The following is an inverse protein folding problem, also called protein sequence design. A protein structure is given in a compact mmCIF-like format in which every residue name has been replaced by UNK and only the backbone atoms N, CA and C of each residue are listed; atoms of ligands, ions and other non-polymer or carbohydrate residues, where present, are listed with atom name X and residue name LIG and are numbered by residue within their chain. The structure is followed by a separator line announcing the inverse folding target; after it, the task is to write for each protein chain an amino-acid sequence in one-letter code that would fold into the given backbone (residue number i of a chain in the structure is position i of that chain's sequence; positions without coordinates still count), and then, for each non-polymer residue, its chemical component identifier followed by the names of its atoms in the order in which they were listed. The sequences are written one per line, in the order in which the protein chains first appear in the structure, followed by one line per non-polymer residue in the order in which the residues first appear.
data_IF_912022235560
#
_entry.id   IF_912022235560
#
_cell.length_a   1.000
_cell.length_b   1.000
_cell.length_c   1.000
_cell.angle_alpha   90.00
_cell.angle_beta   90.00
_cell.angle_gamma   90.00
#
_symmetry.space_group_name_H-M   'P 1'
#
loop_
_entity.id
_entity.type
_entity.pdbx_description
1 polymer ?
#
# COMPACT_ATOMS: atom_id res chain seq x y z
N UNK A 1 8.08 -13.77 -1.35
CA UNK A 1 8.75 -14.36 -0.04
C UNK A 1 10.09 -15.14 -0.08
N UNK A 2 10.44 -15.96 -1.51
CA UNK A 2 11.51 -16.43 -1.67
C UNK A 2 12.91 -15.35 -1.52
N UNK A 3 12.33 -14.47 -2.68
CA UNK A 3 13.28 -13.36 -2.29
C UNK A 3 14.21 -12.99 -1.17
N UNK A 4 13.56 -12.90 -0.32
CA UNK A 4 13.66 -12.57 1.01
C UNK A 4 14.42 -13.35 2.09
N UNK A 5 13.58 -14.89 2.03
CA UNK A 5 14.72 -15.73 2.36
C UNK A 5 16.04 -16.08 1.76
N UNK A 6 16.28 -15.56 0.17
CA UNK A 6 17.34 -16.07 0.09
C UNK A 6 18.59 -14.35 0.72
N UNK A 7 18.18 -13.52 1.12
CA UNK A 7 18.30 -12.23 1.64
C UNK A 7 19.16 -12.86 3.49
N UNK A 8 18.64 -14.45 3.72
CA UNK A 8 19.40 -14.59 5.04
C UNK A 8 18.85 -14.03 6.36
N UNK A 9 17.31 -13.97 6.35
CA UNK A 9 17.31 -12.81 7.42
C UNK A 9 17.15 -14.10 8.57
N UNK A 10 17.36 -13.86 9.79
CA UNK A 10 17.71 -14.48 11.02
C UNK A 10 16.05 -14.65 11.66
N UNK A 11 15.00 -14.07 11.99
CA UNK A 11 13.61 -14.10 12.20
C UNK A 11 12.42 -14.53 11.24
N UNK A 12 11.59 -15.28 11.48
CA UNK A 12 10.48 -15.22 10.67
C UNK A 12 9.87 -13.90 10.72
N UNK A 13 9.15 -13.24 11.89
CA UNK A 13 8.74 -12.22 11.72
C UNK A 13 9.50 -10.90 10.65
N UNK A 14 11.22 -11.50 11.14
CA UNK A 14 11.99 -9.95 10.18
C UNK A 14 11.74 -10.25 8.56
N UNK A 15 11.80 -11.73 8.31
CA UNK A 15 11.34 -12.09 6.65
C UNK A 15 10.24 -11.76 6.31
N UNK A 16 8.98 -11.16 7.17
CA UNK A 16 7.52 -11.51 6.24
C UNK A 16 7.18 -9.97 6.60
N UNK A 17 7.75 -9.18 7.72
CA UNK A 17 8.18 -7.68 7.10
C UNK A 17 8.80 -6.92 5.89
N UNK A 18 9.74 -7.84 5.81
CA UNK A 18 11.07 -7.16 5.02
C UNK A 18 10.04 -7.77 3.64
N UNK A 19 9.33 -8.61 2.91
CA UNK A 19 8.61 -9.33 2.16
C UNK A 19 7.46 -8.89 1.85
N UNK A 20 6.55 -7.82 3.18
CA UNK A 20 5.52 -7.22 3.19
C UNK A 20 5.93 -5.52 2.09
N UNK A 21 7.07 -5.02 2.91
CA UNK A 21 7.92 -3.92 2.51
C UNK A 21 8.05 -3.97 0.85
N UNK A 22 8.90 -5.30 0.31
CA UNK A 22 8.82 -5.18 -1.27
C UNK A 22 7.43 -5.25 -1.75
N UNK A 23 6.75 -6.22 -1.31
CA UNK A 23 5.30 -6.04 -2.06
C UNK A 23 4.77 -5.27 -1.88
N UNK A 24 4.60 -4.43 -1.19
CA UNK A 24 4.26 -2.66 -1.41
C UNK A 24 5.00 -2.18 -2.52
N UNK A 25 6.17 -1.62 -2.17
CA UNK A 25 6.79 -1.15 -2.96
C UNK A 25 6.19 -1.71 -4.47
N UNK A 26 6.37 -3.25 -5.06
CA UNK A 26 6.08 -3.71 -6.37
C UNK A 26 4.45 -2.88 -6.63
N UNK A 27 3.38 -3.02 -5.81
CA UNK A 27 2.24 -2.58 -5.73
C UNK A 27 2.30 -1.24 -6.37
N UNK A 28 2.90 -0.59 -5.82
CA UNK A 28 2.48 0.83 -5.52
C UNK A 28 3.55 1.15 -7.09
N UNK A 29 4.67 0.56 -7.16
CA UNK A 29 5.23 0.70 -8.82
C UNK A 29 4.34 0.69 -10.15
N UNK A 30 3.86 -1.21 -9.87
CA UNK A 30 3.47 -1.63 -10.95
C UNK A 30 1.86 -1.56 -10.78
N UNK A 31 1.42 -1.53 -10.04
CA UNK A 31 -0.34 -1.89 -10.06
C UNK A 31 -0.78 -0.28 -10.24
N UNK A 32 -0.31 0.46 -8.92
CA UNK A 32 -0.40 1.80 -9.34
C UNK A 32 -0.02 2.91 -10.11
N UNK A 33 1.12 3.21 -9.90
CA UNK A 33 1.75 4.05 -10.56
C UNK A 33 1.93 3.54 -12.52
N UNK A 34 2.56 2.28 -13.03
CA UNK A 34 1.94 1.77 -14.43
C UNK A 34 0.85 1.72 -14.68
N UNK A 35 0.13 1.08 -13.75
CA UNK A 35 -1.40 1.46 -14.44
C UNK A 35 -2.30 2.66 -15.13
N UNK A 36 -1.88 3.55 -13.99
CA UNK A 36 -2.30 5.24 -14.43
C UNK A 36 -1.22 5.16 -15.79
N UNK A 37 0.25 5.22 -15.38
CA UNK A 37 1.00 5.55 -17.12
C UNK A 37 0.50 5.02 -18.14
N UNK A 38 0.77 3.74 -18.13
CA UNK A 38 0.48 3.17 -19.09
C UNK A 38 -1.01 3.36 -19.61
N UNK A 39 -2.30 3.01 -18.64
CA UNK A 39 -3.47 3.58 -19.01
C UNK A 39 -3.50 4.59 -19.90
N UNK A 40 -3.45 5.65 -19.06
CA UNK A 40 -3.48 7.45 -19.76
C UNK A 40 -3.00 7.44 -21.40
N UNK A 41 -1.21 7.11 -21.39
CA UNK A 41 -0.80 6.49 -22.51
C UNK A 41 -1.76 5.82 -23.52
N UNK A 42 -2.59 4.64 -23.63
CA UNK A 42 -3.58 4.25 -24.27
C UNK A 42 -4.55 4.62 -24.29
N UNK A 43 -5.35 5.76 -23.50
CA UNK A 43 -6.35 5.95 -23.35
C UNK A 43 -6.62 7.43 -24.02
N UNK A 44 -5.27 7.82 -24.16
CA UNK A 44 -5.44 9.41 -25.15
C UNK A 44 -4.17 9.43 -26.42
N UNK A 45 -4.02 7.97 -26.54
CA UNK A 45 -2.97 7.86 -27.95
C UNK A 45 -3.51 8.72 -28.59
N UNK A 46 -4.58 8.76 -29.22
CA UNK A 46 -4.97 9.68 -30.75
C UNK A 46 -4.85 10.95 -30.37
N UNK A 47 -5.44 11.81 -29.00
CA UNK A 47 -4.96 12.79 -28.78
C UNK A 47 -3.82 13.22 -28.73
N UNK A 48 -2.25 12.84 -28.50
CA UNK A 48 -1.18 12.32 -28.39
C UNK A 48 -0.39 12.38 -29.12
N UNK A 49 -1.31 11.87 -30.60
CA UNK A 49 -0.61 11.28 -31.92
C UNK A 49 -0.94 13.07 -32.81
N UNK A 50 -2.60 13.87 -32.45
CA UNK A 50 -2.76 14.27 -32.91
C UNK A 50 -2.86 16.28 -32.80
N UNK A 51 -2.59 16.09 -31.71
CA UNK A 51 -2.42 17.64 -30.68
C UNK A 51 -0.90 18.60 -30.70
N UNK A 52 -0.64 19.18 -30.59
CA UNK A 52 0.37 19.91 -30.26
C UNK A 52 0.57 19.86 -28.67
N UNK A 53 2.04 19.24 -28.58
CA UNK A 53 2.63 19.18 -27.11
C UNK A 53 2.41 19.60 -26.10
N UNK A 54 2.01 21.39 -26.52
CA UNK A 54 1.50 21.95 -25.30
C UNK A 54 0.82 21.88 -24.43
N UNK A 55 -0.54 21.27 -25.36
CA UNK A 55 -1.59 20.46 -24.04
C UNK A 55 -1.25 18.91 -23.25
N UNK A 56 -0.68 18.69 -23.55
CA UNK A 56 -0.58 17.63 -23.08
C UNK A 56 -0.57 17.41 -21.55
N UNK A 57 -0.03 18.01 -20.57
CA UNK A 57 -0.26 18.66 -19.71
C UNK A 57 -1.88 18.71 -19.38
N UNK A 58 -2.60 18.90 -20.11
CA UNK A 58 -4.11 19.21 -20.03
C UNK A 58 -5.13 17.97 -19.78
N UNK A 59 -4.42 17.52 -20.95
CA UNK A 59 -4.59 16.19 -20.97
C UNK A 59 -4.63 14.49 -20.45
N UNK A 60 -2.80 14.97 -19.79
CA UNK A 60 -2.85 13.92 -18.93
C UNK A 60 -3.77 14.27 -17.48
N UNK A 61 -4.20 15.36 -16.88
CA UNK A 61 -4.41 16.37 -15.89
C UNK A 61 -5.98 15.66 -16.07
N UNK A 62 -6.71 15.28 -17.12
CA UNK A 62 -8.18 15.03 -17.21
C UNK A 62 -8.04 13.73 -17.39
N UNK A 63 -7.21 12.73 -17.68
CA UNK A 63 -7.39 11.26 -18.08
C UNK A 63 -6.83 10.52 -16.70
N UNK A 64 -6.50 11.22 -15.38
CA UNK A 64 -5.73 10.36 -14.29
C UNK A 64 -7.70 10.25 -13.71
N UNK A 65 -8.65 11.14 -13.49
CA UNK A 65 -9.35 10.88 -12.97
C UNK A 65 -10.23 10.20 -13.67
N UNK A 66 -10.63 9.56 -15.46
CA UNK A 66 -10.97 8.89 -16.07
C UNK A 66 -10.36 7.33 -15.35
N UNK A 67 -9.40 7.31 -14.93
CA UNK A 67 -8.86 6.18 -14.33
C UNK A 67 -9.76 5.54 -13.17
N UNK A 68 -9.97 6.35 -11.95
CA UNK A 68 -11.02 5.76 -11.11
C UNK A 68 -11.40 4.50 -11.86
N UNK A 69 -12.59 4.82 -12.45
CA UNK A 69 -13.78 3.54 -12.90
C UNK A 69 -12.77 2.24 -13.06
N UNK A 70 -11.51 2.31 -13.41
CA UNK A 70 -10.96 0.75 -13.13
C UNK A 70 -10.33 0.26 -12.18
N UNK A 71 -9.75 1.29 -10.87
CA UNK A 71 -9.63 1.35 -9.59
C UNK A 71 -10.56 0.84 -8.64
N UNK A 72 -11.79 1.37 -9.07
CA UNK A 72 -13.18 0.82 -8.61
C UNK A 72 -13.89 -0.54 -8.74
N UNK A 73 -13.37 -0.98 -10.24
CA UNK A 73 -14.04 -2.32 -10.62
C UNK A 73 -12.61 -3.14 -9.93
N UNK A 74 -11.41 -2.89 -9.81
CA UNK A 74 -10.34 -3.76 -9.19
C UNK A 74 -10.29 -3.61 -7.58
N UNK A 75 -10.84 -2.97 -7.29
CA UNK A 75 -11.38 -3.18 -5.91
C UNK A 75 -12.47 -4.06 -5.58
N UNK A 76 -13.33 -3.67 -6.21
CA UNK A 76 -14.62 -4.84 -6.25
C UNK A 76 -14.06 -6.39 -6.57
N UNK A 77 -13.29 -6.39 -7.05
CA UNK A 77 -12.59 -8.08 -8.03
C UNK A 77 -11.70 -8.09 -7.11
N UNK A 78 -10.77 -7.66 -6.60
CA UNK A 78 -9.52 -8.48 -6.19
C UNK A 78 -9.93 -8.21 -4.23
N UNK A 79 -10.33 -7.10 -3.42
CA UNK A 79 -10.35 -6.56 -2.60
C UNK A 79 -11.79 -7.53 -2.05
N UNK A 80 -12.80 -7.36 -2.60
CA UNK A 80 -14.23 -7.76 -1.95
C UNK A 80 -14.37 -8.98 -2.55
N UNK A 81 -14.13 -9.71 -3.23
CA UNK A 81 -14.35 -11.00 -3.93
C UNK A 81 -13.04 -12.03 -3.68
N UNK A 82 -12.43 -11.16 -3.06
CA UNK A 82 -11.36 -12.35 -2.50
C UNK A 82 -11.23 -12.38 -1.07
N UNK A 83 -11.74 -11.29 -0.40
CA UNK A 83 -12.06 -11.45 0.68
C UNK A 83 -13.66 -12.77 1.31
N UNK A 84 -14.21 -11.78 0.40
CA UNK A 84 -15.52 -13.20 0.32
C UNK A 84 -14.84 -14.83 0.03
N UNK A 85 -13.77 -14.85 -0.89
CA UNK A 85 -13.49 -16.18 -1.10
C UNK A 85 -12.38 -16.64 0.11
N UNK A 86 -11.95 -15.94 0.60
CA UNK A 86 -11.28 -16.29 1.91
C UNK A 86 -11.97 -16.16 3.11
N UNK A 87 -13.13 -16.24 3.41
CA UNK A 87 -14.15 -16.52 4.21
C UNK A 87 -14.57 -17.74 4.40
N UNK A 88 -14.88 -18.16 2.68
CA UNK A 88 -14.95 -19.81 2.93
C UNK A 88 -13.83 -21.10 2.69
N UNK A 89 -12.73 -19.90 2.82
CA UNK A 89 -11.46 -21.03 3.29
C UNK A 89 -11.32 -21.99 2.27
N UNK A 90 -11.73 -22.12 1.26
CA UNK A 90 -11.84 -23.35 0.19
C UNK A 90 -11.06 -24.31 0.54
N UNK A 91 -9.40 -23.17 0.75
CA UNK A 91 -8.05 -24.36 0.63
C UNK A 91 -8.09 -25.34 1.92
N UNK A 92 -8.38 -24.89 2.66
CA UNK A 92 -8.92 -25.72 3.94
C UNK A 92 -9.44 -26.60 3.89
N UNK A 93 -10.63 -26.30 3.69
CA UNK A 93 -12.23 -26.92 3.05
C UNK A 93 -11.76 -28.49 2.53
N UNK A 94 -10.86 -28.01 1.63
CA UNK A 94 -10.88 -28.99 0.61
C UNK A 94 -9.66 -30.22 1.36
N UNK A 95 -8.21 -29.63 1.79
CA UNK A 95 -7.23 -30.17 2.60
C UNK A 95 -8.34 -30.47 3.73
N UNK A 96 -9.32 -29.97 4.23
CA UNK A 96 -9.57 -31.15 5.04
C UNK A 96 -10.13 -31.77 5.21
N UNK A 97 -11.28 -32.08 3.77
CA UNK A 97 -11.90 -33.51 3.53
C UNK A 97 -11.05 -34.75 3.12
N UNK A 98 -10.16 -33.63 2.23
CA UNK A 98 -8.18 -35.13 2.01
C UNK A 98 -8.32 -35.54 3.32
N UNK A 99 -7.94 -34.85 4.18
CA UNK A 99 -7.09 -34.89 5.50
C UNK A 99 -8.24 -36.20 6.16
N UNK A 100 -9.38 -35.79 6.38
CA UNK A 100 -10.11 -36.48 7.09
C UNK A 100 -10.41 -37.96 6.52
N UNK A 101 -10.54 -38.02 5.49
CA UNK A 101 -10.16 -39.15 4.81
C UNK A 101 -9.41 -39.99 4.73
N UNK A 102 -7.89 -39.45 5.22
CA UNK A 102 -7.21 -39.83 5.88
C UNK A 102 -6.31 -39.74 7.24
N UNK A 103 -7.40 -39.62 8.34
CA UNK A 103 -7.24 -39.44 9.52
C UNK A 103 -6.38 -38.89 10.12
N UNK A 104 -6.09 -37.85 9.70
CA UNK A 104 -4.90 -36.34 9.93
C UNK A 104 -5.70 -35.53 10.75
N UNK A 105 -5.29 -35.04 12.05
CA UNK A 105 -5.43 -34.24 12.68
C UNK A 105 -5.58 -32.93 12.22
N UNK A 106 -5.72 -31.66 12.28
CA UNK A 106 -4.93 -30.21 12.05
C UNK A 106 -5.52 -29.28 13.42
N UNK A 107 -3.81 -28.49 13.89
CA UNK A 107 -4.43 -27.85 14.77
C UNK A 107 -3.65 -26.47 13.59
N UNK A 108 -4.05 -25.14 13.91
CA UNK A 108 -3.64 -23.99 13.51
C UNK A 108 -3.07 -23.39 14.63
N UNK A 109 -1.85 -23.34 14.21
CA UNK A 109 -0.85 -22.76 14.94
C UNK A 109 -0.50 -21.42 14.37
N UNK A 110 -0.33 -20.50 15.32
CA UNK A 110 0.30 -19.16 14.91
C UNK A 110 1.68 -19.68 15.15
N UNK A 111 2.34 -19.44 14.58
CA UNK A 111 4.11 -20.07 14.27
C UNK A 111 5.20 -18.51 14.78
N UNK A 112 4.44 -17.61 15.06
CA UNK A 112 5.70 -16.46 15.95
C UNK A 112 4.51 -15.09 15.93
N UNK A 113 4.94 -14.73 17.41
CA UNK A 113 3.93 -13.64 18.12
C UNK A 113 5.24 -12.50 18.12
N UNK A 114 4.44 -11.28 17.08
CA UNK A 114 5.39 -10.30 16.68
C UNK A 114 5.53 -9.17 17.84
N UNK A 115 4.31 -8.52 18.26
CA UNK A 115 4.24 -8.24 19.39
C UNK A 115 3.60 -6.39 18.97
N UNK A 116 2.93 -6.70 17.81
CA UNK A 116 2.82 -5.41 16.67
C UNK A 116 4.26 -4.21 16.43
N UNK A 117 5.67 -5.07 16.65
CA UNK A 117 6.38 -4.54 16.27
C UNK A 117 6.48 -3.73 14.54
N UNK A 118 5.82 -4.43 13.58
CA UNK A 118 5.40 -3.87 12.07
C UNK A 118 4.48 -2.54 12.29
N UNK A 119 4.01 -1.97 13.27
CA UNK A 119 3.34 -0.91 13.35
C UNK A 119 3.67 0.48 12.62
N UNK A 120 5.11 0.62 13.11
CA UNK A 120 5.81 1.99 12.62
C UNK A 120 5.92 1.25 11.26
N UNK A 121 6.12 0.55 10.66
CA UNK A 121 6.18 0.30 9.01
C UNK A 121 5.31 0.20 8.28
N UNK A 122 3.77 -0.15 9.32
CA UNK A 122 2.39 0.17 8.39
C UNK A 122 2.07 1.95 8.60
N UNK A 123 2.28 2.68 9.77
CA UNK A 123 2.01 3.91 9.55
C UNK A 123 3.33 4.57 8.68
N UNK A 124 4.17 4.21 8.47
CA UNK A 124 4.86 4.94 7.41
C UNK A 124 4.46 4.58 6.24
N UNK A 125 3.64 4.22 5.48
CA UNK A 125 3.11 3.70 4.58
C UNK A 125 1.90 4.40 4.30
N UNK A 126 1.10 4.28 5.88
CA UNK A 126 -0.25 5.79 5.25
C UNK A 126 0.32 6.75 4.89
N UNK A 127 1.44 7.39 6.01
CA UNK A 127 2.55 8.20 5.65
C UNK A 127 2.39 8.73 4.28
N UNK A 128 3.17 8.01 3.88
CA UNK A 128 4.03 8.01 2.23
C UNK A 128 2.53 7.94 1.12
N UNK A 129 1.42 7.07 1.59
CA UNK A 129 0.23 7.26 0.68
C UNK A 129 -0.48 8.66 0.85
N UNK A 130 -0.64 9.33 2.09
CA UNK A 130 -0.99 10.43 1.93
C UNK A 130 -0.40 11.77 1.28
N UNK A 131 1.30 11.54 1.43
CA UNK A 131 2.19 12.46 1.18
C UNK A 131 2.17 12.13 -0.75
N UNK A 132 2.15 11.02 -1.04
CA UNK A 132 1.52 10.75 -2.82
C UNK A 132 0.00 11.44 -2.97
N UNK A 133 -0.45 11.35 -2.05
CA UNK A 133 -2.08 11.85 -2.38
C UNK A 133 -2.28 13.00 -3.09
N UNK A 134 -2.02 13.68 -2.00
CA UNK A 134 -1.76 15.25 -1.64
C UNK A 134 -0.94 15.62 -3.09
N UNK A 135 0.45 15.25 -3.60
CA UNK A 135 1.33 15.85 -4.60
C UNK A 135 0.34 15.55 -6.17
N UNK A 136 0.01 14.04 -5.86
CA UNK A 136 -0.97 14.03 -7.59
C UNK A 136 -1.62 14.78 -7.02
N UNK A 137 -3.11 15.46 -6.15
CA UNK A 137 -3.69 16.15 -6.28
C UNK A 137 -3.36 17.39 -6.64
N UNK A 138 -2.11 18.27 -5.91
CA UNK A 138 -1.68 19.15 -6.12
C UNK A 138 -1.44 19.71 -7.62
N UNK A 139 -0.62 18.49 -8.30
CA UNK A 139 -0.56 18.16 -9.71
C UNK A 139 -1.69 18.45 -10.98
N UNK A 140 -2.80 17.59 -10.29
CA UNK A 140 -3.89 17.54 -10.81
C UNK A 140 -4.81 19.09 -10.61
N UNK A 141 -4.80 19.94 -9.68
CA UNK A 141 -5.52 21.28 -9.68
C UNK A 141 -4.53 21.99 -10.65
N UNK A 142 -3.00 22.17 -10.57
CA UNK A 142 -2.12 22.71 -11.49
C UNK A 142 -2.71 22.75 -12.78
N UNK A 143 -3.03 21.46 -13.59
CA UNK A 143 -3.48 21.40 -14.46
C UNK A 143 -4.63 21.82 -15.02
N UNK A 144 -5.55 22.33 -13.92
CA UNK A 144 -7.02 22.71 -14.40
C UNK A 144 -7.01 23.99 -14.37
N UNK A 145 -5.71 25.40 -14.04
CA UNK A 145 -5.94 26.88 -13.80
C UNK A 145 -6.09 26.83 -12.89
N UNK A 146 -6.70 26.26 -11.66
CA UNK A 146 -7.22 26.64 -10.81
C UNK A 146 -6.21 26.62 -9.37
N UNK A 147 -5.15 28.42 -9.59
CA UNK A 147 -4.51 28.76 -8.97
C UNK A 147 -4.76 29.01 -7.49
N UNK A 148 -5.75 29.52 -7.02
CA UNK A 148 -5.95 29.51 -5.80
C UNK A 148 -6.10 28.54 -4.63
N UNK A 149 -6.69 27.41 -5.39
CA UNK A 149 -6.93 26.12 -4.57
C UNK A 149 -5.90 25.00 -4.14
N UNK A 150 -5.04 25.57 -5.70
CA UNK A 150 -3.19 24.95 -5.78
C UNK A 150 -2.20 25.72 -4.52
N UNK A 151 -2.21 26.71 -4.59
CA UNK A 151 -1.52 27.90 -3.51
C UNK A 151 -2.11 27.38 -1.98
N UNK A 152 -3.62 26.98 -1.57
CA UNK A 152 -3.97 26.88 -0.49
C UNK A 152 -3.73 25.22 0.33
N UNK A 153 -3.29 24.28 -1.05
CA UNK A 153 -3.12 22.83 -0.79
C UNK A 153 -1.44 22.85 -0.24
N UNK A 154 -0.69 24.04 -0.71
CA UNK A 154 0.73 23.45 -0.77
C UNK A 154 1.70 23.31 0.52
N UNK A 155 1.07 23.85 1.86
CA UNK A 155 1.12 23.26 3.15
C UNK A 155 1.14 22.61 3.53
N UNK A 156 0.05 21.30 2.95
CA UNK A 156 -0.32 20.19 3.34
C UNK A 156 0.55 19.13 3.46
N UNK A 157 1.45 18.82 2.49
CA UNK A 157 2.65 17.92 2.62
C UNK A 157 3.76 18.04 3.64
N UNK A 158 3.78 19.63 4.04
CA UNK A 158 4.60 19.54 4.74
C UNK A 158 4.39 19.53 6.56
N UNK A 159 3.19 20.03 6.46
CA UNK A 159 2.62 19.59 7.46
C UNK A 159 2.70 17.95 8.18
N UNK A 160 2.18 16.98 6.95
CA UNK A 160 1.96 15.59 6.75
C UNK A 160 3.37 15.12 7.11
N UNK A 161 4.35 16.15 7.09
CA UNK A 161 5.71 15.57 7.30
C UNK A 161 6.36 15.78 8.68
N UNK A 162 5.86 16.86 9.04
CA UNK A 162 6.17 17.47 10.40
C UNK A 162 5.64 16.82 11.36
N UNK A 163 3.96 15.95 11.09
CA UNK A 163 3.36 15.29 11.89
C UNK A 163 3.73 13.76 11.96
N UNK A 164 4.39 13.24 11.24
CA UNK A 164 5.13 12.21 11.07
C UNK A 164 6.06 12.10 11.93
N UNK A 165 7.18 13.34 11.95
CA UNK A 165 8.32 13.47 12.37
C UNK A 165 7.94 13.48 14.20
N UNK A 166 6.64 14.08 14.34
CA UNK A 166 6.26 13.97 15.73
C UNK A 166 6.05 12.58 16.35
N UNK A 167 4.81 12.31 15.53
CA UNK A 167 4.63 10.66 15.86
C UNK A 167 5.96 9.59 16.06
N UNK A 168 6.74 9.83 15.14
CA UNK A 168 7.90 8.95 15.18
C UNK A 168 8.77 9.54 16.27
N UNK A 169 9.34 10.72 16.89
CA UNK A 169 9.34 10.96 18.27
C UNK A 169 8.77 10.71 19.19
N UNK A 170 7.56 10.55 19.09
CA UNK A 170 6.77 10.81 20.88
C UNK A 170 6.31 9.18 20.95
N UNK A 171 6.05 7.77 19.85
CA UNK A 171 5.47 6.60 19.69
C UNK A 171 6.10 5.54 19.51
N UNK A 172 6.96 6.03 18.66
CA UNK A 172 7.90 4.37 17.68
C UNK A 172 8.65 4.04 18.78
N UNK A 173 9.21 4.93 20.27
CA UNK A 173 10.15 4.02 21.25
C UNK A 173 9.26 2.99 21.94
N UNK A 174 7.81 3.43 21.81
CA UNK A 174 7.07 2.13 22.91
C UNK A 174 7.06 1.04 21.83
N UNK A 175 7.46 0.84 20.52
CA UNK A 175 7.49 -0.15 19.60
C UNK A 175 8.94 -0.83 19.58
N UNK A 176 9.72 -0.24 19.53
CA UNK A 176 10.79 -0.25 19.27
C UNK A 176 11.83 -0.60 20.42
N UNK A 177 11.47 0.18 21.30
CA UNK A 177 12.35 -0.28 23.02
C UNK A 177 11.43 -0.92 23.97
N UNK A 178 11.89 -1.64 24.68
CA UNK A 178 11.40 -2.10 26.21
C UNK A 178 11.40 -1.23 27.32
N UNK A 179 10.89 -0.49 27.85
CA UNK A 179 10.79 0.25 29.28
C UNK A 179 11.31 -0.74 30.26
N UNK A 180 12.68 -0.59 30.81
CA UNK A 180 12.91 -1.69 31.90
C UNK A 180 11.88 -1.57 33.38
N UNK A 181 11.29 -0.08 33.47
CA UNK A 181 10.10 -0.25 34.34
C UNK A 181 9.13 -1.46 34.11
N UNK A 182 9.02 -1.59 32.92
CA UNK A 182 8.00 -2.59 32.70
C UNK A 182 8.25 -4.25 32.60
N UNK A 183 9.84 -4.20 33.10
CA UNK A 183 10.45 -5.73 33.41
C UNK A 183 9.97 -6.08 34.48
N UNK A 184 9.27 -7.53 34.25
CA UNK A 184 9.34 -7.90 35.72
C UNK A 184 10.07 -7.85 37.21
N UNK A 185 10.01 -7.75 38.02
CA UNK A 185 11.26 -8.09 39.22
C UNK A 185 10.87 -9.17 39.79
N UNK A 186 11.72 -10.17 38.90
CA UNK A 186 12.10 -11.93 39.19
C UNK A 186 13.52 -11.67 39.37
#
# INVERSE_FOLDING_TARGET
MAMSKIEGHTSLSGLDRKTATKYYIFLFVNVFLGSVITGTAFQQLDNFIHQSANKIPEVVGESIPMKAAFFMTYIMVDGWSGIAAEVLRLKALVIFHIKNAFLIINVYTQHYESGAQFWPDVHMRLIIALIVSQILLLGLLSTQEAEKSTVALLPLPVLSIWFHYVCKGRFEPAFVKFPLQARPKN
#
